data_IF_655500688423
#
_entry.id   IF_655500688423
#
_cell.length_a   1.000
_cell.length_b   1.000
_cell.length_c   1.000
_cell.angle_alpha   90.00
_cell.angle_beta   90.00
_cell.angle_gamma   90.00
#
_symmetry.space_group_name_H-M   'P 1'
#
loop_
_entity.id
_entity.type
_entity.pdbx_description
1 polymer ?
#
# COMPACT_ATOMS: atom_id res chain seq x y z
N UNK A 1 -8.85 -3.04 -18.98
CA UNK A 1 -7.58 -2.68 -18.89
C UNK A 1 -6.85 -3.05 -19.92
N UNK A 2 -7.61 -3.21 -21.27
CA UNK A 2 -6.73 -2.97 -22.66
C UNK A 2 -5.51 -4.88 -23.11
N UNK A 3 -5.69 -5.27 -22.12
CA UNK A 3 -4.45 -5.99 -21.91
C UNK A 3 -4.82 -7.65 -22.12
N UNK A 4 -6.11 -7.50 -23.11
CA UNK A 4 -7.06 -8.68 -22.80
C UNK A 4 -5.87 -9.82 -24.23
N UNK A 5 -5.68 -9.33 -25.14
CA UNK A 5 -5.09 -10.16 -26.35
C UNK A 5 -3.92 -10.94 -25.57
N UNK A 6 -3.49 -11.11 -24.42
CA UNK A 6 -2.50 -11.60 -23.55
C UNK A 6 -2.95 -13.08 -23.43
N UNK A 7 -4.15 -13.46 -23.29
CA UNK A 7 -4.68 -14.84 -22.44
C UNK A 7 -5.83 -15.28 -23.96
N UNK A 8 -5.40 -14.63 -24.72
CA UNK A 8 -6.55 -15.46 -25.93
C UNK A 8 -6.28 -16.46 -26.58
N UNK A 9 -6.72 -17.79 -26.79
CA UNK A 9 -6.74 -18.71 -26.85
C UNK A 9 -7.20 -18.83 -28.61
N UNK A 10 -8.05 -18.13 -29.22
CA UNK A 10 -8.23 -17.70 -30.61
C UNK A 10 -7.19 -17.55 -31.56
N UNK A 11 -7.14 -18.77 -32.34
CA UNK A 11 -5.99 -18.71 -33.59
C UNK A 11 -5.90 -17.94 -34.31
N UNK A 12 -6.67 -17.04 -34.57
CA UNK A 12 -6.19 -15.69 -35.33
C UNK A 12 -5.88 -14.69 -34.72
N UNK A 13 -5.86 -14.21 -33.21
CA UNK A 13 -5.74 -13.79 -32.50
C UNK A 13 -4.72 -14.21 -31.60
N UNK A 14 -3.96 -14.83 -31.60
CA UNK A 14 -3.13 -15.53 -30.72
C UNK A 14 -2.11 -14.54 -29.71
N UNK A 15 -1.37 -14.45 -28.74
CA UNK A 15 -0.48 -13.53 -28.33
C UNK A 15 0.83 -13.99 -28.76
N UNK A 16 2.06 -13.01 -29.18
CA UNK A 16 3.54 -13.06 -29.95
C UNK A 16 3.84 -12.63 -28.57
N UNK A 17 4.36 -13.96 -28.11
CA UNK A 17 5.33 -14.14 -27.20
C UNK A 17 6.80 -14.67 -27.22
N UNK A 18 7.31 -14.39 -28.70
CA UNK A 18 8.37 -15.09 -29.73
C UNK A 18 9.70 -14.40 -29.00
N UNK A 19 9.42 -13.61 -28.06
CA UNK A 19 10.42 -12.99 -27.01
C UNK A 19 11.13 -13.88 -26.01
N UNK A 20 10.16 -14.35 -25.44
CA UNK A 20 10.30 -15.52 -24.88
C UNK A 20 10.69 -17.21 -25.10
N UNK A 21 9.75 -17.54 -26.04
CA UNK A 21 9.75 -19.00 -26.72
C UNK A 21 9.22 -19.44 -27.91
N UNK A 22 9.78 -20.00 -28.49
CA UNK A 22 9.43 -20.14 -29.74
C UNK A 22 8.91 -21.56 -30.44
N UNK A 23 7.86 -21.63 -28.87
CA UNK A 23 7.13 -23.26 -29.10
C UNK A 23 5.89 -23.37 -29.73
N UNK A 24 5.50 -23.91 -30.19
CA UNK A 24 4.20 -24.36 -31.35
C UNK A 24 3.47 -25.64 -30.40
N UNK A 25 2.09 -25.28 -30.10
CA UNK A 25 1.56 -23.99 -30.00
C UNK A 25 2.21 -22.58 -29.39
N UNK A 26 2.13 -21.90 -29.88
CA UNK A 26 2.14 -19.79 -29.22
C UNK A 26 2.22 -20.31 -28.07
N UNK A 27 2.92 -19.47 -27.12
CA UNK A 27 2.55 -19.38 -25.35
C UNK A 27 1.42 -18.37 -25.48
N UNK A 28 0.82 -18.80 -24.30
CA UNK A 28 -0.14 -17.39 -23.83
C UNK A 28 -0.02 -17.29 -22.71
N UNK A 29 -0.92 -16.62 -21.72
CA UNK A 29 -1.06 -16.44 -20.48
C UNK A 29 -2.02 -16.96 -20.30
N UNK A 30 -2.13 -17.71 -19.30
CA UNK A 30 -3.33 -18.57 -18.57
C UNK A 30 -4.19 -17.69 -17.45
N UNK A 31 -2.95 -17.41 -16.24
CA UNK A 31 -3.49 -16.27 -15.41
C UNK A 31 -2.21 -15.66 -14.52
N UNK A 32 -2.25 -14.76 -13.86
CA UNK A 32 -1.69 -13.68 -13.66
C UNK A 32 -2.02 -13.66 -11.82
N UNK A 33 -1.86 -14.31 -10.88
CA UNK A 33 -2.01 -14.20 -9.55
C UNK A 33 -1.06 -13.44 -8.67
N UNK A 34 -1.40 -12.18 -7.74
CA UNK A 34 -1.40 -11.47 -6.82
C UNK A 34 -1.62 -11.69 -5.76
N UNK A 35 -0.93 -11.79 -4.57
CA UNK A 35 -1.07 -11.66 -3.29
C UNK A 35 -0.48 -10.72 -2.35
N UNK A 36 -1.03 -9.85 -1.56
CA UNK A 36 -0.17 -9.31 -0.66
C UNK A 36 -0.77 -9.27 0.56
N UNK A 37 0.40 -8.98 1.64
CA UNK A 37 0.13 -9.03 3.16
C UNK A 37 0.56 -8.65 3.84
N UNK A 38 -0.17 -7.17 4.84
CA UNK A 38 0.30 -5.92 5.14
C UNK A 38 0.16 -6.39 6.26
N UNK A 39 1.45 -6.35 7.83
CA UNK A 39 0.83 -6.51 9.28
C UNK A 39 1.24 -4.90 9.34
N UNK A 40 0.36 -4.23 10.56
CA UNK A 40 0.85 -3.26 10.45
C UNK A 40 1.11 -2.96 12.39
N UNK A 41 1.61 -3.43 13.14
CA UNK A 41 1.83 -3.47 15.04
C UNK A 41 2.92 -1.76 15.25
N UNK A 42 2.75 -1.84 16.52
CA UNK A 42 3.50 -0.97 17.27
C UNK A 42 5.12 -0.96 17.14
N UNK A 43 5.94 -2.41 16.80
CA UNK A 43 7.27 -2.48 16.53
C UNK A 43 7.62 -2.04 14.58
N UNK A 44 6.60 -2.37 13.57
CA UNK A 44 6.48 -2.32 12.87
C UNK A 44 7.13 -1.25 11.61
N UNK A 45 7.18 -0.01 12.04
CA UNK A 45 7.52 1.43 12.09
C UNK A 45 7.70 2.26 13.08
N UNK A 46 9.05 2.10 14.15
CA UNK A 46 8.74 2.94 15.14
C UNK A 46 7.89 3.94 15.42
N UNK A 47 7.32 3.75 16.59
CA UNK A 47 6.61 5.28 17.37
C UNK A 47 7.32 6.31 17.51
N UNK A 48 7.92 6.87 16.96
CA UNK A 48 8.51 8.02 17.08
C UNK A 48 7.97 9.87 16.53
N UNK A 49 7.06 9.55 17.36
CA UNK A 49 6.03 10.86 17.03
C UNK A 49 5.49 11.32 18.76
N UNK A 50 6.16 10.51 19.84
CA UNK A 50 6.33 11.20 21.06
C UNK A 50 7.02 12.31 21.82
N UNK A 51 6.90 13.19 20.53
CA UNK A 51 7.73 14.46 20.77
C UNK A 51 7.06 14.88 22.12
N UNK A 52 7.31 15.05 23.08
CA UNK A 52 7.52 15.50 24.89
C UNK A 52 8.00 17.36 24.18
N UNK A 53 7.30 17.89 24.50
CA UNK A 53 7.59 19.46 25.06
C UNK A 53 8.19 19.66 25.75
N UNK A 54 8.78 19.59 26.40
CA UNK A 54 9.92 20.17 27.89
C UNK A 54 10.69 21.14 27.55
N UNK A 55 9.71 22.20 27.74
CA UNK A 55 10.54 23.99 27.47
C UNK A 55 10.17 24.57 29.04
N UNK A 56 11.24 23.99 29.75
CA UNK A 56 11.60 24.79 31.25
C UNK A 56 12.40 25.90 30.90
N UNK A 57 11.80 27.08 30.94
CA UNK A 57 12.41 28.39 30.72
C UNK A 57 11.72 29.41 31.90
N UNK A 58 12.43 29.99 32.46
CA UNK A 58 12.24 30.44 34.14
C UNK A 58 11.39 31.94 33.49
N UNK A 59 10.53 32.30 34.26
CA UNK A 59 10.42 34.00 34.61
C UNK A 59 9.28 34.24 33.42
N UNK A 60 8.51 33.69 32.49
CA UNK A 60 7.50 34.34 31.63
C UNK A 60 6.83 32.88 31.73
N UNK A 61 5.46 33.07 32.06
CA UNK A 61 4.50 31.81 31.71
C UNK A 61 3.58 31.87 30.31
N UNK A 62 4.66 31.66 29.02
CA UNK A 62 4.15 31.22 28.51
C UNK A 62 2.85 29.74 28.81
N UNK A 63 1.55 30.38 27.84
CA UNK A 63 0.52 29.27 28.31
C UNK A 63 0.83 28.11 27.50
N UNK A 64 0.96 26.81 28.01
CA UNK A 64 1.48 25.55 27.27
C UNK A 64 0.77 25.35 26.05
N UNK A 65 1.31 25.30 24.93
CA UNK A 65 0.68 25.18 23.97
C UNK A 65 -0.47 23.75 23.50
N UNK A 66 -1.67 24.21 22.77
CA UNK A 66 -2.86 23.32 22.94
C UNK A 66 -2.23 21.47 22.51
N UNK A 67 -3.06 20.81 22.43
CA UNK A 67 -2.92 19.21 22.71
C UNK A 67 -2.67 18.87 21.20
N UNK A 68 -2.18 17.80 20.56
CA UNK A 68 -2.10 17.74 19.42
C UNK A 68 -3.47 17.01 18.89
N UNK A 69 -4.25 17.39 18.01
CA UNK A 69 -5.05 16.58 17.38
C UNK A 69 -5.42 15.57 17.57
N UNK A 70 -6.63 14.99 17.99
CA UNK A 70 -6.73 13.61 18.04
C UNK A 70 -7.25 12.98 16.42
N UNK A 71 -6.20 11.84 16.16
CA UNK A 71 -6.55 11.32 14.55
C UNK A 71 -6.95 9.83 15.12
N UNK A 72 -8.20 9.43 14.84
CA UNK A 72 -8.51 7.74 15.04
C UNK A 72 -9.12 7.74 13.65
N UNK A 73 -8.71 5.87 13.21
CA UNK A 73 -9.26 5.39 12.22
C UNK A 73 -10.17 4.23 12.47
N UNK A 74 -11.52 5.07 12.71
CA UNK A 74 -12.60 3.74 13.24
C UNK A 74 -13.20 3.84 12.17
N UNK A 75 -13.11 4.22 10.69
CA UNK A 75 -14.13 4.10 9.71
C UNK A 75 -13.70 3.57 8.28
N UNK A 76 -14.13 3.10 7.41
CA UNK A 76 -13.76 2.56 5.89
C UNK A 76 -11.76 3.79 6.00
N UNK A 77 -10.80 3.66 5.71
CA UNK A 77 -9.79 4.69 5.13
C UNK A 77 -8.78 4.06 4.13
N UNK A 78 -8.08 4.27 3.84
CA UNK A 78 -6.85 4.44 2.03
C UNK A 78 -5.67 4.08 3.06
N UNK A 79 -4.89 3.68 2.72
CA UNK A 79 -2.93 3.48 2.94
C UNK A 79 -2.55 3.39 1.40
N UNK A 80 -1.49 4.31 1.88
CA UNK A 80 -0.40 3.58 0.86
C UNK A 80 1.18 4.12 1.66
N UNK A 81 1.67 2.89 1.03
CA UNK A 81 3.17 2.34 1.56
C UNK A 81 4.00 2.72 0.35
N UNK A 82 4.98 3.75 0.22
CA UNK A 82 5.36 4.00 -1.12
C UNK A 82 6.99 4.37 -0.68
N UNK A 83 7.62 4.30 -1.53
CA UNK A 83 8.93 4.96 -1.68
C UNK A 83 9.39 6.19 -2.96
N UNK A 84 9.51 7.54 -2.13
CA UNK A 84 9.50 8.48 -2.62
C UNK A 84 8.53 9.02 -3.78
N UNK A 85 8.00 8.63 -4.65
CA UNK A 85 7.10 9.10 -5.70
C UNK A 85 6.65 7.59 -6.11
N UNK A 86 7.01 6.44 -5.82
CA UNK A 86 6.49 5.27 -6.25
C UNK A 86 5.62 4.28 -4.80
N UNK A 87 4.38 4.34 -5.73
CA UNK A 87 3.57 3.32 -4.50
C UNK A 87 3.97 1.78 -4.67
N UNK A 88 4.33 1.36 -3.40
CA UNK A 88 4.73 0.08 -3.44
C UNK A 88 3.16 -0.85 -2.91
N UNK A 89 2.55 -0.11 -2.07
CA UNK A 89 1.30 -1.05 -1.57
C UNK A 89 -0.01 0.69 -1.79
N UNK A 90 -0.98 -0.31 -1.93
CA UNK A 90 -2.13 0.56 -1.93
C UNK A 90 -3.07 -0.24 -2.06
N UNK A 91 -3.83 0.32 -0.54
CA UNK A 91 -5.12 -0.75 -0.07
C UNK A 91 -6.19 0.20 0.65
N UNK A 92 -6.87 -0.45 0.82
CA UNK A 92 -8.17 0.09 1.08
C UNK A 92 -8.79 -0.91 2.63
N UNK A 93 -9.12 -0.37 3.83
CA UNK A 93 -9.52 -1.48 4.80
C UNK A 93 -11.02 -0.95 5.11
N UNK A 94 -11.52 -1.98 5.05
CA UNK A 94 -13.21 -1.58 4.77
C UNK A 94 -13.82 -1.33 6.57
N UNK A 95 -13.10 -2.16 7.42
CA UNK A 95 -13.45 -2.59 9.06
C UNK A 95 -12.58 -2.94 9.98
N UNK A 96 -12.16 -1.76 10.19
CA UNK A 96 -10.60 -1.82 11.16
C UNK A 96 -11.04 -2.38 12.48
N UNK A 97 -12.06 -3.06 12.88
CA UNK A 97 -12.50 -3.69 14.26
C UNK A 97 -12.09 -5.37 13.99
N UNK A 98 -11.75 -6.04 12.83
CA UNK A 98 -11.31 -7.38 12.70
C UNK A 98 -9.92 -7.13 12.54
N UNK A 99 -9.14 -7.55 13.67
CA UNK A 99 -7.42 -7.60 14.07
C UNK A 99 -7.54 -8.97 13.69
N UNK A 100 -6.86 -9.81 13.23
CA UNK A 100 -6.67 -10.99 13.28
C UNK A 100 -5.34 -11.44 13.98
#
# INVERSE_FOLDING_TARGET
MGLGGMFNDVPLELPNFSGISNVIPPLRVDEVLHKAFIHVDENGTEAAAATAIIMMFGGCAIPPPPPPPKLTFDCSFLFMIHDRQRPLFLGRIHAPSEAG
#
